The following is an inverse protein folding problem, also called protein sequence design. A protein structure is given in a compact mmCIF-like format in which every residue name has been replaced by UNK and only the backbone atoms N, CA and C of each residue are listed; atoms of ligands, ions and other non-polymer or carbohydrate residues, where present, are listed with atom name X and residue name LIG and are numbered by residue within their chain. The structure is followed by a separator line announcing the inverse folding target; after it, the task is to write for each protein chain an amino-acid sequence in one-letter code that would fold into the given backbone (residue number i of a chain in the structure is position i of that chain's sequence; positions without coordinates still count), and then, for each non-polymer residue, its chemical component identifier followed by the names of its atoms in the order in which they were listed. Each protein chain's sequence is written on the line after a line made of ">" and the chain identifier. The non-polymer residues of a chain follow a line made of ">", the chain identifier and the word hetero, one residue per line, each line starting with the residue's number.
data_IF_535804172008
#
_entry.id   IF_535804172008
#
_cell.length_a   1.000
_cell.length_b   1.000
_cell.length_c   1.000
_cell.angle_alpha   90.00
_cell.angle_beta   90.00
_cell.angle_gamma   90.00
#
_symmetry.space_group_name_H-M   'P 1'
#
loop_
_entity.id
_entity.type
_entity.pdbx_description
1 polymer ?
#
# COMPACT_ATOMS: atom_id res chain seq x y z
N UNK A 1 45.75 16.29 52.42
CA UNK A 1 44.78 16.96 51.77
C UNK A 1 44.62 17.08 50.12
N UNK A 2 43.63 16.35 49.86
CA UNK A 2 43.27 16.72 48.28
C UNK A 2 42.86 17.84 48.14
N UNK A 3 42.58 19.00 47.31
CA UNK A 3 42.54 19.98 46.82
C UNK A 3 41.60 19.71 45.69
N UNK A 4 40.36 19.70 46.15
CA UNK A 4 39.29 20.28 45.22
C UNK A 4 39.19 20.94 44.71
N UNK A 5 38.88 20.76 43.13
CA UNK A 5 39.11 21.37 42.00
C UNK A 5 37.57 22.16 42.28
N UNK A 6 36.96 23.49 42.49
CA UNK A 6 35.78 24.28 42.66
C UNK A 6 35.92 24.84 40.58
N UNK A 7 34.63 24.04 40.24
CA UNK A 7 33.91 24.57 39.11
C UNK A 7 33.83 26.28 38.84
N UNK A 8 34.14 26.84 38.04
CA UNK A 8 33.92 28.14 37.70
C UNK A 8 32.32 28.46 37.12
N UNK A 9 32.00 28.95 37.04
CA UNK A 9 30.13 29.32 36.08
C UNK A 9 30.64 30.13 35.13
N UNK A 10 32.12 29.97 34.60
CA UNK A 10 32.41 30.45 33.23
C UNK A 10 32.26 29.28 32.43
N UNK A 11 32.84 28.26 33.21
CA UNK A 11 33.31 26.88 32.19
C UNK A 11 32.30 26.05 32.28
N UNK A 12 30.64 26.54 33.16
CA UNK A 12 29.53 25.17 32.89
C UNK A 12 29.28 26.99 31.97
N UNK A 13 28.76 27.70 31.91
CA UNK A 13 28.38 28.46 30.79
C UNK A 13 28.91 28.15 29.48
N UNK A 14 30.14 28.12 28.98
CA UNK A 14 30.28 27.56 27.56
C UNK A 14 30.56 26.41 27.11
N UNK A 15 30.37 25.46 28.30
CA UNK A 15 29.70 23.90 27.89
C UNK A 15 28.14 23.97 27.55
N UNK A 16 27.22 24.73 28.37
CA UNK A 16 25.82 25.05 28.11
C UNK A 16 25.86 25.36 26.15
N UNK A 17 26.54 26.36 26.40
CA UNK A 17 26.24 27.26 25.34
C UNK A 17 26.90 26.38 23.76
N UNK A 18 27.84 25.42 24.09
CA UNK A 18 28.37 24.22 23.16
C UNK A 18 27.46 23.14 23.04
N UNK A 19 26.82 22.59 24.15
CA UNK A 19 25.34 21.91 24.06
C UNK A 19 24.39 22.71 23.33
N UNK A 20 24.14 23.97 23.86
CA UNK A 20 22.99 24.38 22.57
C UNK A 20 23.16 24.38 21.17
N UNK A 21 24.46 24.68 20.80
CA UNK A 21 24.87 24.92 18.89
C UNK A 21 24.84 23.65 18.35
N UNK A 22 25.14 22.49 19.32
CA UNK A 22 24.87 21.22 19.00
C UNK A 22 23.77 20.78 18.60
N UNK A 23 22.93 20.82 20.13
CA UNK A 23 21.69 20.45 19.94
C UNK A 23 20.78 21.28 18.43
N UNK A 24 20.99 22.49 18.41
CA UNK A 24 20.31 23.16 17.27
C UNK A 24 20.39 23.10 16.49
N UNK A 25 21.79 22.63 15.84
CA UNK A 25 22.12 22.28 14.70
C UNK A 25 21.63 20.68 14.12
N UNK A 26 21.10 19.66 15.36
CA UNK A 26 20.86 18.16 15.24
C UNK A 26 19.59 18.33 14.70
N UNK A 27 18.67 19.22 15.19
CA UNK A 27 17.43 18.59 15.61
C UNK A 27 16.97 19.28 13.74
N UNK A 28 17.04 20.09 13.25
CA UNK A 28 16.30 19.46 11.83
C UNK A 28 16.81 18.20 10.99
N UNK A 29 18.50 17.80 11.46
CA UNK A 29 18.43 16.40 10.72
C UNK A 29 17.89 15.10 11.24
N UNK A 30 16.89 15.43 12.31
CA UNK A 30 16.45 14.28 13.11
C UNK A 30 15.12 13.38 12.58
N UNK A 31 14.40 14.96 12.17
CA UNK A 31 12.97 15.16 11.01
C UNK A 31 13.45 13.84 10.05
N UNK A 32 14.60 14.38 9.21
CA UNK A 32 14.62 13.84 7.92
C UNK A 32 15.13 12.41 8.28
N UNK A 33 16.01 11.97 9.21
CA UNK A 33 16.13 10.83 9.72
C UNK A 33 15.31 9.30 9.90
N UNK A 34 14.03 10.28 10.59
CA UNK A 34 12.74 9.63 10.73
C UNK A 34 12.05 9.13 9.36
N UNK A 35 11.64 10.10 8.94
CA UNK A 35 11.11 9.95 7.66
C UNK A 35 11.84 8.72 6.62
N UNK A 36 13.03 8.88 6.11
CA UNK A 36 14.05 7.78 5.82
C UNK A 36 13.55 6.76 6.56
N UNK A 37 13.75 6.20 7.57
CA UNK A 37 13.92 5.61 8.43
C UNK A 37 12.32 4.85 8.13
N UNK A 38 11.34 5.06 8.37
CA UNK A 38 9.92 4.93 8.34
C UNK A 38 9.77 4.26 6.74
N UNK A 39 10.55 5.14 5.95
CA UNK A 39 10.10 4.66 4.67
C UNK A 39 10.92 3.28 4.33
N UNK A 40 11.77 3.16 4.48
CA UNK A 40 12.66 2.06 4.53
C UNK A 40 12.14 0.90 5.17
N UNK A 41 11.09 1.05 6.43
CA UNK A 41 10.55 -0.12 6.84
C UNK A 41 9.31 -0.24 6.52
N UNK A 42 8.69 0.99 5.67
CA UNK A 42 7.25 0.56 5.13
C UNK A 42 7.69 -0.32 3.71
N UNK A 43 9.01 0.12 3.03
CA UNK A 43 9.26 -0.90 1.84
C UNK A 43 9.22 -2.35 2.48
N UNK A 44 9.99 -2.38 3.69
CA UNK A 44 10.22 -3.58 4.21
C UNK A 44 9.14 -4.47 4.64
N UNK A 45 8.13 -4.03 4.64
CA UNK A 45 6.36 -4.70 5.05
C UNK A 45 5.62 -4.84 3.66
N UNK A 46 6.08 -4.00 2.92
CA UNK A 46 5.49 -4.35 1.80
C UNK A 46 6.09 -5.53 1.23
N UNK A 47 7.05 -5.34 1.03
CA UNK A 47 8.19 -6.60 0.68
C UNK A 47 7.46 -7.91 1.31
N UNK A 48 7.12 -7.95 2.46
CA UNK A 48 6.91 -9.43 3.70
C UNK A 48 5.53 -9.35 3.39
N UNK A 49 4.76 -8.40 2.94
CA UNK A 49 3.18 -8.99 2.35
C UNK A 49 3.44 -9.33 1.03
N UNK A 50 4.40 -9.14 -0.11
CA UNK A 50 4.28 -9.91 -1.42
C UNK A 50 4.87 -11.01 -0.79
N UNK A 51 5.88 -11.37 -0.09
CA UNK A 51 6.65 -12.35 0.31
C UNK A 51 5.82 -14.21 0.71
N UNK A 52 4.94 -12.81 1.93
CA UNK A 52 3.71 -14.20 2.32
C UNK A 52 2.60 -14.74 1.34
N UNK A 53 1.99 -13.43 0.02
CA UNK A 53 1.45 -14.03 -1.12
C UNK A 53 2.24 -14.76 -2.20
N UNK A 54 3.30 -15.09 -2.33
CA UNK A 54 4.22 -16.17 -3.04
C UNK A 54 3.97 -16.94 -2.41
N UNK A 55 3.83 -17.70 -1.17
CA UNK A 55 4.40 -18.41 -0.24
C UNK A 55 2.99 -19.30 -0.02
N UNK A 56 1.62 -18.19 -0.02
CA UNK A 56 0.67 -18.50 -0.56
C UNK A 56 0.07 -19.25 -1.58
N UNK A 57 1.18 -18.72 -2.83
CA UNK A 57 0.66 -19.29 -4.20
C UNK A 57 1.12 -20.52 -4.49
N UNK A 58 2.02 -21.05 -3.68
CA UNK A 58 2.59 -21.89 -3.76
C UNK A 58 2.15 -23.28 -3.28
N UNK A 59 0.91 -23.00 -2.37
CA UNK A 59 -0.51 -23.99 -2.22
C UNK A 59 -1.49 -23.98 -3.26
N UNK A 60 -1.57 -22.73 -4.06
CA UNK A 60 -2.68 -22.31 -4.80
C UNK A 60 -2.31 -22.44 -6.10
N UNK A 61 -1.88 -23.05 -7.09
CA UNK A 61 -1.82 -22.97 -8.36
C UNK A 61 -1.23 -21.74 -9.05
N UNK A 62 -0.69 -21.36 -8.33
CA UNK A 62 0.44 -20.04 -8.15
C UNK A 62 -0.49 -18.83 -8.37
N UNK A 63 -1.23 -18.62 -7.99
CA UNK A 63 -2.52 -18.04 -7.58
C UNK A 63 -2.38 -16.89 -6.47
N UNK A 64 -2.51 -15.83 -6.58
CA UNK A 64 -1.83 -14.70 -4.49
C UNK A 64 -3.63 -15.17 -4.36
N UNK A 65 -3.66 -14.67 -3.19
CA UNK A 65 -4.89 -14.67 -2.30
C UNK A 65 -6.21 -14.14 -2.79
N UNK A 66 -7.31 -14.99 -2.62
CA UNK A 66 -8.43 -13.87 -3.26
C UNK A 66 -9.04 -14.63 -4.23
N UNK A 67 -8.34 -15.10 -5.50
CA UNK A 67 -8.53 -15.89 -6.44
C UNK A 67 -7.76 -16.96 -7.06
N UNK A 68 -8.53 -17.55 -7.53
CA UNK A 68 -8.13 -19.27 -8.22
C UNK A 68 -7.56 -19.76 -9.20
N UNK A 69 -7.64 -18.86 -10.46
CA UNK A 69 -7.52 -18.70 -11.80
C UNK A 69 -9.16 -18.93 -12.20
N UNK A 70 -10.15 -19.21 -11.49
CA UNK A 70 -11.51 -19.54 -12.19
C UNK A 70 -12.53 -18.49 -11.50
N UNK A 71 -12.34 -18.64 -10.24
CA UNK A 71 -13.27 -17.78 -9.39
C UNK A 71 -12.76 -16.72 -8.14
N UNK A 72 -13.37 -16.26 -7.53
CA UNK A 72 -12.64 -15.20 -6.67
C UNK A 72 -13.05 -16.44 -5.08
N UNK A 73 -12.75 -16.69 -4.19
CA UNK A 73 -12.78 -17.34 -3.08
C UNK A 73 -13.76 -16.66 -2.39
N UNK A 74 -14.90 -17.41 -2.17
CA UNK A 74 -16.08 -16.97 -1.16
C UNK A 74 -15.90 -17.47 -0.34
N UNK A 75 -14.93 -17.54 0.58
CA UNK A 75 -14.91 -17.81 1.80
C UNK A 75 -15.70 -16.96 3.19
N UNK A 76 -16.60 -17.65 3.33
CA UNK A 76 -18.19 -17.26 3.44
C UNK A 76 -17.71 -16.61 5.29
N UNK A 77 -16.29 -16.43 5.90
CA UNK A 77 -16.77 -16.65 7.02
C UNK A 77 -16.86 -14.96 7.79
N UNK A 78 -16.54 -14.24 7.00
CA UNK A 78 -16.82 -12.68 7.42
C UNK A 78 -18.41 -12.33 8.00
N UNK A 79 -18.49 -12.20 8.81
CA UNK A 79 -19.98 -11.89 9.24
C UNK A 79 -20.42 -10.06 8.98
N UNK A 80 -19.46 -9.15 8.36
CA UNK A 80 -19.73 -8.17 7.86
C UNK A 80 -20.32 -7.86 6.63
N UNK A 81 -20.91 -9.15 5.69
CA UNK A 81 -22.16 -8.97 4.80
C UNK A 81 -21.31 -8.24 3.61
N UNK A 82 -19.91 -8.16 3.49
CA UNK A 82 -18.87 -7.99 2.21
C UNK A 82 -19.01 -9.13 1.20
N UNK A 83 -19.97 -9.54 0.31
CA UNK A 83 -20.37 -10.47 -0.27
C UNK A 83 -19.16 -10.96 -1.28
N UNK A 84 -17.74 -10.55 -1.44
CA UNK A 84 -17.27 -11.49 -2.12
C UNK A 84 -15.75 -11.13 -1.70
N UNK A 85 -15.31 -11.48 -0.89
CA UNK A 85 -14.04 -11.88 -0.08
C UNK A 85 -12.49 -11.82 -0.76
N UNK A 86 -12.53 -12.45 -1.82
CA UNK A 86 -11.91 -12.37 -2.61
C UNK A 86 -11.27 -11.14 -3.69
N UNK A 87 -12.37 -10.58 -4.21
CA UNK A 87 -12.52 -9.23 -4.64
C UNK A 87 -12.35 -8.08 -3.68
N UNK A 88 -11.76 -7.68 -2.88
CA UNK A 88 -11.89 -6.30 -1.76
C UNK A 88 -10.06 -7.47 -1.01
N UNK A 89 -9.33 -6.04 -0.61
CA UNK A 89 -8.44 -5.89 -0.25
C UNK A 89 -8.50 -6.84 1.22
N UNK A 90 -9.39 -6.45 1.95
CA UNK A 90 -10.04 -6.92 3.38
C UNK A 90 -9.97 -8.72 3.07
N UNK A 91 -10.85 -8.96 1.85
CA UNK A 91 -11.04 -10.45 2.17
C UNK A 91 -10.03 -11.04 1.64
N UNK A 92 -8.58 -10.99 1.05
CA UNK A 92 -7.59 -11.20 0.68
C UNK A 92 -6.27 -11.25 2.24
N UNK A 93 -6.60 -9.80 2.78
CA UNK A 93 -5.68 -10.05 4.17
C UNK A 93 -6.50 -11.33 5.32
N UNK A 94 -7.73 -11.12 4.94
CA UNK A 94 -8.38 -11.93 5.88
C UNK A 94 -7.79 -13.64 5.60
N UNK A 95 -7.43 -14.03 4.09
CA UNK A 95 -7.53 -15.39 4.06
C UNK A 95 -6.47 -15.44 4.62
N UNK A 96 -4.98 -14.25 4.37
CA UNK A 96 -3.62 -14.65 5.08
C UNK A 96 -3.42 -14.25 6.08
N UNK A 97 -4.19 -13.91 6.90
CA UNK A 97 -4.04 -13.72 8.40
C UNK A 97 -4.83 -14.95 8.91
N UNK A 98 -5.92 -15.83 8.69
CA UNK A 98 -6.61 -16.71 9.07
C UNK A 98 -5.33 -18.01 8.90
N UNK A 99 -4.87 -18.44 7.42
CA UNK A 99 -4.36 -19.47 7.48
C UNK A 99 -2.77 -19.03 7.82
N UNK A 100 -2.29 -17.59 8.53
CA UNK A 100 -1.03 -17.95 9.34
C UNK A 100 -0.25 -17.71 7.96
N UNK A 101 -0.28 -16.75 6.96
CA UNK A 101 0.86 -16.38 6.04
C UNK A 101 1.36 -15.17 6.63
N UNK A 102 0.65 -14.51 6.90
CA UNK A 102 1.04 -13.27 6.98
C UNK A 102 0.54 -12.51 9.28
N UNK A 103 0.75 -11.38 9.57
CA UNK A 103 0.57 -10.95 10.91
C UNK A 103 -0.17 -9.76 10.82
N UNK A 104 -0.85 -9.49 11.76
CA UNK A 104 -1.70 -7.72 11.97
C UNK A 104 -0.80 -6.82 11.92
N UNK A 105 0.55 -6.96 12.49
CA UNK A 105 1.28 -6.10 12.63
C UNK A 105 2.24 -6.10 11.32
N UNK A 106 2.67 -7.35 10.40
CA UNK A 106 3.13 -6.82 9.16
C UNK A 106 2.27 -5.84 8.51
N UNK A 107 0.69 -5.61 8.23
CA UNK A 107 -0.11 -4.78 7.73
C UNK A 107 -0.02 -3.54 7.90
N UNK A 108 0.52 -2.84 9.13
CA UNK A 108 0.67 -1.27 9.43
C UNK A 108 2.03 -0.89 8.86
N UNK A 109 1.78 0.09 7.91
CA UNK A 109 2.63 1.25 7.98
C UNK A 109 3.43 1.92 9.04
N UNK A 110 4.37 1.95 9.79
CA UNK A 110 5.12 3.10 10.82
C UNK A 110 4.44 4.69 9.96
N UNK A 111 3.92 4.90 9.31
CA UNK A 111 3.47 6.14 9.27
C UNK A 111 1.59 6.30 9.70
N UNK A 112 1.54 5.33 9.78
CA UNK A 112 -0.08 5.10 10.37
C UNK A 112 -0.02 4.68 12.00
N UNK A 113 -1.44 4.94 12.34
CA UNK A 113 -1.69 5.26 14.17
C UNK A 113 -2.93 3.73 13.73
N UNK A 114 -3.04 2.89 13.73
CA UNK A 114 -4.10 1.87 13.23
C UNK A 114 -3.58 0.37 14.32
N UNK A 115 -4.42 0.00 14.64
CA UNK A 115 -4.53 -1.22 15.61
C UNK A 115 -4.54 -2.57 14.59
N UNK A 116 -3.41 -3.30 14.99
CA UNK A 116 -2.91 -4.57 13.62
C UNK A 116 -4.39 -5.64 14.62
N UNK A 117 -4.76 -6.63 13.19
CA UNK A 117 -5.62 -7.47 13.24
C UNK A 117 -5.30 -8.28 14.18
N UNK A 118 -6.47 -8.35 15.34
CA UNK A 118 -5.99 -9.89 15.83
C UNK A 118 -7.34 -10.70 15.90
N UNK A 119 -7.03 -12.14 16.09
CA UNK A 119 -7.66 -13.21 15.51
C UNK A 119 -8.83 -13.24 16.21
N UNK A 120 -10.19 -13.93 15.49
CA UNK A 120 -11.08 -13.47 15.42
C UNK A 120 -12.08 -12.23 15.94
N UNK A 121 -11.28 -11.14 15.01
CA UNK A 121 -11.74 -9.91 14.61
C UNK A 121 -12.00 -9.50 13.04
N UNK A 122 -12.83 -8.95 12.99
CA UNK A 122 -13.42 -8.48 11.54
C UNK A 122 -12.68 -7.08 10.79
N UNK A 123 -11.82 -7.89 9.76
CA UNK A 123 -10.97 -6.91 9.15
C UNK A 123 -11.67 -5.46 8.93
N UNK A 124 -11.40 -4.60 9.47
CA UNK A 124 -12.04 -3.39 8.77
C UNK A 124 -10.86 -2.18 8.07
N UNK A 125 -10.05 -1.66 8.97
CA UNK A 125 -9.13 -0.56 9.56
C UNK A 125 -8.08 -0.82 9.89
N UNK A 126 -7.42 -2.54 10.04
CA UNK A 126 -6.64 -3.06 10.67
C UNK A 126 -5.29 -3.17 9.60
N UNK A 127 -5.25 -2.45 8.34
CA UNK A 127 -4.08 -2.48 7.31
C UNK A 127 -3.89 -1.11 6.69
N UNK A 128 -2.62 -1.15 5.90
CA UNK A 128 -2.07 0.03 5.35
C UNK A 128 -2.46 -0.23 3.91
N UNK A 129 -1.68 -1.38 3.44
CA UNK A 129 -1.74 -1.00 2.32
C UNK A 129 -3.12 -1.67 1.31
N UNK A 130 -2.92 -1.12 0.11
CA UNK A 130 -3.97 -1.16 -0.95
C UNK A 130 -3.29 -2.42 -1.80
N UNK A 131 -3.96 -3.33 -2.97
CA UNK A 131 -3.92 -4.09 -3.85
C UNK A 131 -4.73 -3.73 -4.97
N UNK A 132 -4.32 -4.14 -5.79
CA UNK A 132 -4.54 -4.90 -7.01
C UNK A 132 -5.90 -4.74 -6.96
N UNK A 133 -7.17 -3.80 -7.86
CA UNK A 133 -8.18 -4.22 -8.03
C UNK A 133 -8.56 -5.48 -8.98
N UNK A 134 -9.08 -6.17 -8.26
CA UNK A 134 -9.40 -7.51 -9.35
C UNK A 134 -10.88 -7.74 -9.55
N UNK A 135 -11.89 -7.25 -8.97
CA UNK A 135 -13.04 -7.26 -8.62
C UNK A 135 -13.85 -6.94 -9.99
N UNK A 136 -15.14 -7.70 -10.51
CA UNK A 136 -15.57 -7.91 -11.68
C UNK A 136 -16.64 -6.96 -11.91
N UNK A 137 -16.77 -5.63 -12.92
CA UNK A 137 -17.80 -4.81 -12.88
C UNK A 137 -19.08 -5.62 -12.99
N UNK A 138 -19.96 -5.21 -11.99
CA UNK A 138 -21.37 -5.40 -12.28
C UNK A 138 -22.44 -5.52 -13.40
N UNK A 139 -21.42 -4.20 -14.06
CA UNK A 139 -22.77 -3.71 -15.20
C UNK A 139 -22.14 -4.32 -16.53
N UNK A 140 -21.06 -5.40 -16.69
CA UNK A 140 -20.51 -5.93 -17.50
C UNK A 140 -21.21 -7.71 -18.02
N UNK A 141 -22.14 -8.08 -17.86
CA UNK A 141 -22.57 -9.29 -17.82
C UNK A 141 -23.16 -9.83 -19.00
N UNK A 142 -21.73 -10.02 -20.05
CA UNK A 142 -22.27 -11.15 -20.82
C UNK A 142 -20.46 -11.64 -20.91
N UNK A 143 -20.26 -13.45 -20.84
CA UNK A 143 -18.90 -13.92 -21.32
C UNK A 143 -19.37 -13.93 -22.42
N UNK A 144 -17.99 -13.98 -22.78
CA UNK A 144 -16.69 -13.89 -22.26
C UNK A 144 -16.33 -13.00 -21.62
N UNK A 145 -15.87 -12.83 -20.44
CA UNK A 145 -15.18 -11.92 -19.58
C UNK A 145 -14.31 -10.82 -20.25
N UNK A 146 -14.99 -9.66 -20.85
CA UNK A 146 -14.27 -8.28 -21.25
C UNK A 146 -14.74 -7.08 -20.48
N UNK A 147 -14.62 -7.58 -19.10
CA UNK A 147 -14.14 -6.48 -17.75
C UNK A 147 -12.59 -6.53 -17.85
N UNK A 148 -12.84 -5.10 -17.81
CA UNK A 148 -10.78 -4.62 -17.59
C UNK A 148 -10.40 -5.30 -16.49
N UNK A 149 -11.06 -5.83 -15.74
CA UNK A 149 -10.24 -6.83 -14.65
C UNK A 149 -9.37 -8.06 -15.51
N UNK A 150 -10.06 -8.27 -16.35
CA UNK A 150 -9.35 -9.91 -16.83
C UNK A 150 -8.12 -9.99 -16.58
N UNK A 151 -7.61 -8.64 -17.18
CA UNK A 151 -5.88 -8.93 -17.96
C UNK A 151 -5.22 -8.53 -15.74
N UNK A 152 -5.70 -8.13 -15.02
CA UNK A 152 -5.04 -7.66 -13.74
C UNK A 152 -5.04 -9.21 -13.03
N UNK A 153 -6.60 -9.94 -13.29
CA UNK A 153 -6.99 -11.16 -12.29
C UNK A 153 -5.59 -12.12 -13.57
N UNK A 154 -5.32 -12.30 -14.51
CA UNK A 154 -3.97 -12.93 -15.08
C UNK A 154 -3.05 -12.68 -14.76
N UNK A 155 -2.55 -11.44 -14.24
CA UNK A 155 -1.13 -10.81 -13.78
C UNK A 155 -1.49 -11.32 -11.86
N UNK A 156 -2.46 -11.77 -11.23
CA UNK A 156 -2.65 -12.06 -10.00
C UNK A 156 -1.78 -13.46 -9.81
N UNK A 157 -1.11 -13.25 -10.13
CA UNK A 157 0.08 -15.11 -9.65
C UNK A 157 1.35 -14.23 -9.41
N UNK A 158 2.37 -15.96 -9.40
CA UNK A 158 3.19 -15.77 -9.05
C UNK A 158 4.04 -15.35 -10.80
N UNK A 159 4.34 -14.85 -11.39
CA UNK A 159 4.81 -14.43 -12.83
C UNK A 159 6.17 -13.70 -12.89
N UNK A 160 6.51 -13.08 -11.85
CA UNK A 160 7.57 -12.59 -11.37
C UNK A 160 7.79 -11.15 -12.58
N UNK A 161 6.28 -10.82 -12.66
CA UNK A 161 6.63 -9.67 -13.63
C UNK A 161 6.80 -8.23 -13.07
N UNK A 162 7.58 -7.77 -13.50
CA UNK A 162 8.20 -6.60 -12.66
C UNK A 162 7.28 -5.33 -12.64
N UNK A 163 6.48 -5.27 -13.26
CA UNK A 163 6.09 -3.97 -14.05
C UNK A 163 4.40 -3.94 -13.44
N UNK A 164 3.99 -4.95 -12.75
CA UNK A 164 2.86 -5.07 -12.34
C UNK A 164 2.73 -4.84 -11.05
N UNK A 165 2.51 -3.46 -10.62
CA UNK A 165 1.51 -3.14 -9.31
C UNK A 165 0.74 -4.50 -8.40
N UNK A 166 1.48 -4.83 -7.26
CA UNK A 166 0.23 -5.58 -6.63
C UNK A 166 0.10 -4.91 -5.59
N UNK A 167 1.25 -4.45 -4.49
CA UNK A 167 0.20 -3.92 -3.27
C UNK A 167 1.29 -2.44 -2.96
N UNK A 168 0.27 -1.78 -2.96
CA UNK A 168 0.79 0.01 -2.40
C UNK A 168 0.27 0.33 -1.24
N UNK A 169 1.08 1.38 -1.05
CA UNK A 169 0.66 2.58 -0.19
C UNK A 169 -0.59 2.85 -0.20
N UNK A 170 -1.48 3.01 0.99
CA UNK A 170 -2.96 3.32 0.48
C UNK A 170 -3.32 4.82 -0.11
N UNK A 171 -4.14 5.50 -0.96
CA UNK A 171 -4.64 7.00 -0.74
C UNK A 171 -5.32 7.10 0.46
N UNK A 172 -5.05 8.60 0.74
CA UNK A 172 -5.79 9.05 1.56
C UNK A 172 -6.94 10.17 1.22
N UNK A 173 -7.94 9.79 1.69
CA UNK A 173 -8.96 10.77 1.20
C UNK A 173 -8.90 12.54 1.99
N UNK A 174 -9.13 13.17 1.21
CA UNK A 174 -9.08 14.63 2.29
C UNK A 174 -10.75 15.03 2.10
N UNK A 175 -11.64 14.41 2.31
CA UNK A 175 -13.01 14.63 2.93
C UNK A 175 -13.47 15.51 1.82
N UNK A 176 -12.62 16.07 0.76
CA UNK A 176 -13.75 16.79 -0.52
C UNK A 176 -13.08 16.02 -1.65
N UNK A 177 -12.53 14.75 -1.97
CA UNK A 177 -12.75 13.84 -3.04
C UNK A 177 -14.27 13.78 -3.71
N UNK A 178 -14.07 14.27 -4.71
CA UNK A 178 -14.70 14.34 -5.93
C UNK A 178 -14.63 13.03 -6.82
N UNK A 179 -15.54 12.15 -6.87
CA UNK A 179 -14.85 10.88 -7.71
C UNK A 179 -14.08 11.40 -9.02
N UNK A 180 -12.62 11.15 -9.62
CA UNK A 180 -12.12 11.37 -10.57
C UNK A 180 -11.17 12.61 -10.72
N UNK A 181 -11.07 13.16 -9.31
CA UNK A 181 -10.42 14.13 -9.09
C UNK A 181 -8.75 13.52 -8.45
N UNK A 182 -7.77 13.90 -8.98
CA UNK A 182 -6.88 13.38 -8.45
C UNK A 182 -5.79 14.23 -7.69
N UNK A 183 -6.82 15.68 -7.66
CA UNK A 183 -5.84 16.90 -6.94
C UNK A 183 -6.19 17.11 -5.50
N UNK A 184 -7.10 15.88 -5.42
CA UNK A 184 -7.07 16.02 -3.49
C UNK A 184 -6.37 14.81 -2.71
N UNK A 185 -5.62 14.28 -3.25
CA UNK A 185 -4.72 12.53 -2.73
C UNK A 185 -3.84 13.30 -2.06
N UNK A 186 -3.52 12.90 -0.93
CA UNK A 186 -2.96 12.62 0.40
C UNK A 186 -2.49 11.62 -0.04
N UNK A 187 -0.80 11.27 0.50
CA UNK A 187 0.01 10.08 1.27
C UNK A 187 -0.27 10.06 2.64
N UNK A 188 -0.28 8.37 3.09
CA UNK A 188 -0.05 8.44 4.43
C UNK A 188 1.53 8.48 5.23
N UNK A 189 2.19 9.18 4.11
CA UNK A 189 3.69 9.65 4.82
C UNK A 189 3.70 10.98 5.05
N UNK A 190 4.43 11.30 6.07
CA UNK A 190 4.54 12.74 6.71
C UNK A 190 5.67 13.54 5.53
N UNK A 191 4.81 14.48 5.06
CA UNK A 191 5.65 15.85 4.01
C UNK A 191 5.00 15.57 2.56
N UNK A 192 3.72 14.67 2.78
CA UNK A 192 2.65 14.92 1.23
C UNK A 192 2.03 15.75 1.10
N UNK A 193 1.98 16.49 -0.24
CA UNK A 193 1.13 17.71 -0.56
C UNK A 193 0.13 17.30 -1.16
N UNK A 194 -1.18 17.86 -0.59
CA UNK A 194 -2.23 17.71 -1.36
C UNK A 194 -2.29 17.26 -2.54
N UNK A 195 -2.66 16.48 -4.08
CA UNK A 195 -2.31 16.26 -5.08
C UNK A 195 -1.22 15.47 -5.59
N UNK A 196 -0.01 15.31 -4.41
CA UNK A 196 0.97 14.44 -4.65
C UNK A 196 0.40 13.28 -3.97
N UNK A 197 0.96 12.21 -4.61
CA UNK A 197 0.82 11.07 -3.88
C UNK A 197 2.46 10.70 -3.39
N UNK A 198 2.82 10.18 -2.42
CA UNK A 198 4.13 9.53 -1.85
C UNK A 198 4.20 8.12 -1.32
N UNK A 199 4.65 6.88 -1.72
CA UNK A 199 4.84 5.97 -0.99
C UNK A 199 5.02 4.45 -1.78
N UNK A 200 5.29 3.28 -1.33
CA UNK A 200 5.92 1.91 -1.61
C UNK A 200 5.07 1.53 -2.38
N UNK A 201 5.64 1.34 -3.67
CA UNK A 201 5.24 0.13 -4.91
C UNK A 201 5.65 -0.97 -4.61
N UNK A 202 4.96 -2.32 -4.58
CA UNK A 202 5.67 -3.69 -4.39
C UNK A 202 4.69 -4.32 -5.84
N UNK A 203 5.94 -4.83 -6.18
CA UNK A 203 5.78 -5.53 -7.75
C UNK A 203 5.38 -6.89 -7.63
N UNK A 204 5.33 -7.15 -9.07
CA UNK A 204 5.35 -8.70 -9.57
C UNK A 204 6.27 -9.99 -9.36
N UNK A 205 7.53 -8.85 -9.28
CA UNK A 205 8.91 -9.54 -9.22
C UNK A 205 9.67 -9.06 -7.99
N UNK A 206 8.82 -9.23 -6.56
CA UNK A 206 9.13 -8.95 -5.36
C UNK A 206 9.85 -7.49 -5.49
N UNK A 207 10.27 -6.89 -6.43
CA UNK A 207 10.54 -5.30 -5.74
C UNK A 207 9.73 -4.76 -5.48
N UNK A 208 10.55 -3.58 -4.50
CA UNK A 208 9.72 -2.42 -4.09
C UNK A 208 10.08 -1.28 -4.07
N UNK A 209 9.91 -0.37 -4.29
CA UNK A 209 10.41 1.24 -4.46
C UNK A 209 9.70 1.94 -3.93
N UNK A 210 10.06 2.95 -3.52
CA UNK A 210 9.16 4.11 -3.17
C UNK A 210 9.37 5.18 -3.76
N UNK A 211 8.20 5.92 -4.14
CA UNK A 211 7.99 6.50 -5.49
C UNK A 211 7.05 7.96 -4.67
N UNK A 212 7.74 9.23 -5.41
CA UNK A 212 6.79 10.58 -5.43
C UNK A 212 5.70 10.90 -6.21
N UNK A 213 5.40 9.93 -6.94
CA UNK A 213 4.01 9.95 -7.70
C UNK A 213 3.75 8.78 -7.78
N UNK A 214 2.39 8.91 -8.15
CA UNK A 214 1.01 7.60 -8.72
C UNK A 214 1.17 7.23 -10.01
N UNK A 215 1.85 8.14 -11.25
CA UNK A 215 2.23 7.73 -12.06
C UNK A 215 3.33 7.02 -12.43
N UNK A 216 3.27 5.69 -12.50
CA UNK A 216 4.26 4.48 -12.78
C UNK A 216 4.23 3.62 -14.40
N UNK A 217 5.14 3.13 -14.57
CA UNK A 217 5.52 2.56 -16.11
C UNK A 217 4.57 0.98 -15.45
N UNK A 218 3.64 0.58 -16.42
CA UNK A 218 3.01 -0.68 -15.61
C UNK A 218 2.82 -1.27 -17.42
N UNK A 219 2.60 -2.63 -16.99
CA UNK A 219 2.79 -3.39 -17.81
C UNK A 219 1.57 -4.26 -17.64
N UNK A 220 0.46 -4.99 -18.59
CA UNK A 220 -0.68 -6.10 -18.46
C UNK A 220 -1.00 -7.02 -19.61
N UNK A 221 -1.09 -7.95 -19.79
CA UNK A 221 -1.14 -8.82 -21.20
C UNK A 221 0.07 -8.13 -22.11
N UNK A 222 0.81 -7.85 -21.86
CA UNK A 222 1.65 -7.48 -22.90
C UNK A 222 2.11 -6.14 -23.12
N UNK A 223 0.90 -5.33 -22.91
CA UNK A 223 0.53 -3.77 -22.65
C UNK A 223 1.39 -3.29 -22.24
N UNK A 224 2.02 -2.06 -22.73
CA UNK A 224 2.76 -0.80 -22.00
C UNK A 224 2.04 -0.13 -21.61
N UNK A 225 1.74 0.86 -20.40
CA UNK A 225 1.79 2.19 -20.27
C UNK A 225 2.95 2.75 -19.48
N UNK A 226 3.22 3.87 -20.06
CA UNK A 226 4.60 4.52 -19.64
C UNK A 226 4.10 5.45 -18.59
N UNK A 227 3.08 6.13 -18.54
CA UNK A 227 2.78 6.86 -17.05
C UNK A 227 1.30 6.07 -17.12
N UNK A 228 1.15 5.35 -15.99
CA UNK A 228 0.00 5.02 -15.08
C UNK A 228 -0.69 5.40 -14.15
N UNK A 229 -1.56 6.31 -13.68
CA UNK A 229 -2.20 6.36 -12.17
C UNK A 229 -2.71 5.34 -11.92
N UNK A 230 -1.97 4.63 -10.87
CA UNK A 230 -2.34 3.36 -10.17
C UNK A 230 -3.49 3.29 -9.34
N UNK A 231 -4.10 4.92 -9.31
CA UNK A 231 -5.68 4.89 -8.57
C UNK A 231 -6.26 5.08 -9.05
N UNK A 232 -6.54 5.43 -10.48
CA UNK A 232 -7.56 5.70 -11.37
C UNK A 232 -8.20 4.81 -12.26
N UNK A 233 -9.20 4.45 -12.56
CA UNK A 233 -10.01 3.46 -12.84
C UNK A 233 -8.88 3.68 -14.66
N UNK A 234 -8.75 2.92 -15.68
CA UNK A 234 -8.62 3.73 -17.17
C UNK A 234 -9.94 3.72 -17.78
N UNK A 235 -10.40 5.41 -17.96
CA UNK A 235 -11.58 5.73 -18.30
C UNK A 235 -11.91 5.60 -20.23
N UNK A 236 -10.88 4.53 -20.09
CA UNK A 236 -11.23 4.30 -21.77
C UNK A 236 -11.06 5.72 -23.01
N UNK A 237 -10.87 6.38 -22.37
CA UNK A 237 -10.54 7.48 -23.14
C UNK A 237 -9.07 8.32 -23.78
N UNK A 238 -7.99 7.51 -23.76
CA UNK A 238 -6.90 7.75 -23.90
C UNK A 238 -6.46 7.78 -25.14
N UNK A 239 -6.22 8.41 -26.04
CA UNK A 239 -6.08 8.09 -27.60
C UNK A 239 -5.38 7.30 -27.69
N UNK A 240 -5.42 5.64 -28.08
CA UNK A 240 -4.04 5.10 -28.36
C UNK A 240 -4.02 3.80 -26.99
N UNK A 241 -4.65 3.99 -25.86
CA UNK A 241 -4.75 2.83 -24.71
C UNK A 241 -5.76 2.02 -25.31
N UNK A 242 -5.70 0.88 -24.36
CA UNK A 242 -6.94 -0.41 -24.68
C UNK A 242 -7.48 -0.11 -23.44
N UNK A 243 -8.92 0.60 -23.49
CA UNK A 243 -9.49 0.46 -22.02
C UNK A 243 -9.00 -0.95 -21.24
N UNK A 244 -9.15 -0.32 -19.74
CA UNK A 244 -8.85 -1.33 -19.15
C UNK A 244 -7.64 -2.15 -18.90
N UNK A 245 -6.47 -1.67 -19.78
CA UNK A 245 -5.06 -2.72 -19.37
C UNK A 245 -4.32 -1.77 -18.56
N UNK A 246 -4.73 -1.33 -17.62
CA UNK A 246 -3.81 -0.42 -16.77
C UNK A 246 -3.91 -1.10 -14.99
N UNK A 247 -3.44 -0.58 -14.03
CA UNK A 247 -3.06 -0.21 -12.65
C UNK A 247 -4.68 0.10 -12.35
N UNK A 248 -5.24 -0.41 -11.13
CA UNK A 248 -6.25 0.03 -10.73
C UNK A 248 -5.73 -0.33 -9.42
N UNK A 249 -5.42 0.15 -8.20
CA UNK A 249 -5.32 -0.24 -7.07
C UNK A 249 -6.69 0.34 -5.88
N UNK A 250 -6.98 -0.82 -5.30
CA UNK A 250 -7.87 -0.24 -4.32
C UNK A 250 -7.64 -1.13 -2.84
N UNK A 251 -8.11 0.39 -2.07
CA UNK A 251 -7.32 -0.39 -0.68
C UNK A 251 -9.04 -0.77 0.28
N UNK A 252 -10.20 -0.29 0.07
CA UNK A 252 -11.30 -0.78 0.82
C UNK A 252 -12.80 -0.27 -0.34
N UNK A 253 -13.42 -0.81 -0.14
CA UNK A 253 -14.50 -0.83 -1.15
C UNK A 253 -15.82 -0.39 0.22
N UNK A 254 -15.69 -0.99 1.18
CA UNK A 254 -16.43 -0.65 2.54
C UNK A 254 -15.88 0.61 3.81
N UNK A 255 -15.08 1.14 3.55
CA UNK A 255 -14.79 2.21 3.95
C UNK A 255 -14.74 3.74 3.01
N UNK A 256 -15.62 3.50 1.70
CA UNK A 256 -15.74 4.97 1.51
C UNK A 256 -16.86 5.58 2.02
N UNK A 257 -16.00 7.20 2.76
CA UNK A 257 -17.38 7.16 3.58
C UNK A 257 -18.55 8.04 2.51
N UNK A 258 -19.59 7.43 2.13
CA UNK A 258 -20.78 7.61 0.95
C UNK A 258 -20.55 6.70 -0.24
N UNK A 259 -21.06 5.31 0.10
CA UNK A 259 -21.33 4.26 -0.60
C UNK A 259 -23.11 4.57 -0.56
#
# INVERSE_FOLDING_TARGET
>A
MKRQRAFTIIELLVVLAIIAVLIGLLFPAIGAVKRNARQTENNTLVRGVLQSMVTYSAGHRNFFPGFDGFAFDDNTADTTGASAHGQTPEGRYWVMLTENYTTGDALISPSEDKTPWQRDAVIKDNYSFAMLNLATNPTVVTPPINDGNAYRREEWRNQQNPQVPLVTDRLVDNSEYIDGDTTTYLSIHDGSEVGKWLGSIGFGDLSVEFSNTSEVETRFSGYRNDADDIFTPGDGTGTGQEPFKNAEITYSVVNQPNG
#
